data_IF_462664293854
#
_entry.id   IF_462664293854
#
_cell.length_a   1.000
_cell.length_b   1.000
_cell.length_c   1.000
_cell.angle_alpha   90.00
_cell.angle_beta   90.00
_cell.angle_gamma   90.00
#
_symmetry.space_group_name_H-M   'P 1'
#
loop_
_entity.id
_entity.type
_entity.pdbx_description
1 polymer ?
#
# COMPACT_ATOMS: atom_id res chain seq x y z
N UNK A 1 -7.57 -19.23 -9.68
CA UNK A 1 -8.25 -20.32 -10.59
C UNK A 1 -8.78 -21.30 -9.56
N UNK A 2 -8.96 -21.29 -8.42
CA UNK A 2 -9.53 -23.03 -7.21
C UNK A 2 -10.84 -22.48 -7.39
N UNK A 3 -11.15 -20.85 -7.28
CA UNK A 3 -12.74 -20.72 -7.18
C UNK A 3 -13.36 -20.21 -8.36
N UNK A 4 -12.91 -20.54 -9.87
CA UNK A 4 -13.50 -20.05 -10.58
C UNK A 4 -13.26 -18.71 -11.46
N UNK A 5 -12.06 -18.00 -10.60
CA UNK A 5 -12.12 -16.89 -11.40
C UNK A 5 -11.31 -17.12 -12.62
N UNK A 6 -11.74 -16.02 -13.23
CA UNK A 6 -11.10 -15.94 -15.34
C UNK A 6 -10.14 -14.77 -14.57
N UNK A 7 -9.20 -14.86 -15.19
CA UNK A 7 -7.42 -13.91 -15.30
C UNK A 7 -7.66 -13.58 -16.40
N UNK A 8 -7.48 -12.10 -16.65
CA UNK A 8 -7.58 -11.93 -18.20
C UNK A 8 -5.82 -11.29 -17.86
N UNK A 9 -4.89 -11.63 -19.00
CA UNK A 9 -3.87 -11.13 -18.95
C UNK A 9 -3.82 -9.75 -20.72
N UNK A 10 -2.95 -8.75 -19.99
CA UNK A 10 -2.50 -7.78 -21.62
C UNK A 10 -1.55 -8.68 -22.27
N UNK A 11 -1.47 -8.68 -23.37
CA UNK A 11 -0.71 -9.25 -24.45
C UNK A 11 0.42 -8.11 -24.68
N UNK A 12 0.32 -6.87 -24.48
CA UNK A 12 1.21 -5.61 -24.73
C UNK A 12 1.39 -4.88 -23.32
N UNK A 13 2.80 -4.04 -23.62
CA UNK A 13 3.39 -3.36 -22.41
C UNK A 13 1.86 -2.77 -22.20
N UNK A 14 2.04 -2.60 -20.98
CA UNK A 14 0.96 -1.66 -20.38
C UNK A 14 0.85 -0.35 -20.64
N UNK A 15 0.30 0.33 -21.09
CA UNK A 15 -0.18 1.64 -21.37
C UNK A 15 -1.27 2.48 -20.53
N UNK A 16 -1.28 3.69 -20.17
CA UNK A 16 -3.01 3.75 -19.60
C UNK A 16 -3.87 3.82 -20.31
N UNK A 17 -4.04 4.24 -22.23
CA UNK A 17 -5.12 4.16 -23.13
C UNK A 17 -5.18 2.18 -22.93
N UNK A 18 -4.18 1.25 -23.27
CA UNK A 18 -3.72 0.14 -23.00
C UNK A 18 -4.72 -0.21 -21.96
N UNK A 19 -4.90 -0.18 -20.82
CA UNK A 19 -5.56 -0.46 -19.41
C UNK A 19 -6.68 -0.19 -19.16
N UNK A 20 -6.64 1.33 -19.81
CA UNK A 20 -8.52 1.83 -19.83
C UNK A 20 -8.91 1.25 -20.82
N UNK A 21 -8.70 0.89 -22.36
CA UNK A 21 -9.66 -0.03 -23.30
C UNK A 21 -9.88 -1.68 -22.70
N UNK A 22 -9.07 -2.37 -21.99
CA UNK A 22 -8.73 -3.47 -20.92
C UNK A 22 -10.03 -3.25 -20.19
N UNK A 23 -10.15 -2.50 -19.12
CA UNK A 23 -11.29 -1.94 -18.46
C UNK A 23 -12.39 -2.49 -19.07
N UNK A 24 -12.34 -1.53 -19.72
CA UNK A 24 -14.03 -1.15 -20.73
C UNK A 24 -14.51 -2.42 -21.31
N UNK A 25 -13.14 -3.18 -21.98
CA UNK A 25 -14.03 -4.27 -22.59
C UNK A 25 -14.27 -5.56 -21.24
N UNK A 26 -13.31 -6.00 -20.72
CA UNK A 26 -13.44 -6.76 -19.63
C UNK A 26 -13.91 -6.60 -18.38
N UNK A 27 -14.14 -5.72 -17.83
CA UNK A 27 -15.20 -4.77 -16.70
C UNK A 27 -14.60 -6.01 -15.74
N UNK A 28 -13.46 -5.89 -15.12
CA UNK A 28 -13.38 -7.18 -14.35
C UNK A 28 -14.08 -6.77 -13.15
N UNK A 29 -14.23 -7.80 -12.00
CA UNK A 29 -14.94 -8.17 -10.80
C UNK A 29 -14.12 -7.42 -10.01
N UNK A 30 -12.37 -7.86 -9.54
CA UNK A 30 -11.18 -7.75 -8.68
C UNK A 30 -10.32 -7.41 -9.97
N UNK A 31 -9.36 -5.97 -8.86
CA UNK A 31 -8.16 -5.93 -9.53
C UNK A 31 -7.28 -5.00 -8.42
N UNK A 32 -6.21 -5.85 -8.90
CA UNK A 32 -4.78 -5.81 -8.14
C UNK A 32 -3.71 -5.20 -8.69
N UNK A 33 -3.53 -3.79 -8.07
CA UNK A 33 -2.82 -3.33 -8.94
C UNK A 33 -1.58 -2.63 -7.73
N UNK A 34 -0.76 -1.65 -8.48
CA UNK A 34 0.18 -0.74 -7.42
C UNK A 34 -0.32 0.48 -7.14
N UNK A 35 0.02 1.33 -6.28
CA UNK A 35 -0.44 2.67 -5.70
C UNK A 35 -0.23 3.88 -6.97
N UNK A 36 0.78 3.97 -7.61
CA UNK A 36 0.70 4.72 -8.56
C UNK A 36 -0.45 4.81 -10.03
N UNK A 37 -1.30 4.09 -10.10
CA UNK A 37 -2.00 3.75 -11.24
C UNK A 37 -3.48 4.92 -10.85
N UNK A 38 -4.09 4.46 -8.98
CA UNK A 38 -5.03 5.11 -8.49
C UNK A 38 -4.52 6.41 -8.09
N UNK A 39 -3.09 7.16 -7.44
CA UNK A 39 -2.89 7.86 -7.34
C UNK A 39 -2.66 9.34 -8.80
N UNK A 40 -2.14 8.56 -9.71
CA UNK A 40 -2.36 9.25 -11.14
C UNK A 40 -3.83 10.14 -11.44
N UNK A 41 -4.94 8.83 -10.85
CA UNK A 41 -6.00 9.11 -11.53
C UNK A 41 -6.45 10.11 -10.60
N UNK A 42 -6.47 9.71 -9.23
CA UNK A 42 -6.66 11.01 -8.20
C UNK A 42 -5.98 12.36 -8.34
N UNK A 43 -4.62 12.55 -8.63
CA UNK A 43 -3.93 13.54 -8.11
C UNK A 43 -4.09 14.28 -9.62
N UNK A 44 -3.97 13.55 -10.72
CA UNK A 44 -4.16 14.23 -12.41
C UNK A 44 -6.01 14.85 -13.04
N UNK A 45 -6.83 13.79 -12.11
CA UNK A 45 -8.14 14.09 -13.18
C UNK A 45 -8.85 14.35 -12.15
N UNK A 46 -9.41 13.88 -10.70
CA UNK A 46 -10.09 14.45 -9.41
C UNK A 46 -9.57 15.86 -8.82
N UNK A 47 -8.66 15.95 -8.27
CA UNK A 47 -7.80 17.13 -7.43
C UNK A 47 -7.95 18.34 -7.94
N UNK A 48 -7.12 18.43 -9.42
CA UNK A 48 -7.65 19.70 -9.82
C UNK A 48 -9.17 20.25 -10.26
N UNK A 49 -10.19 19.20 -10.06
CA UNK A 49 -11.58 19.19 -10.37
C UNK A 49 -12.01 20.07 -9.26
N UNK A 50 -11.66 19.13 -8.10
CA UNK A 50 -12.56 19.73 -6.74
C UNK A 50 -12.02 20.93 -5.95
N UNK A 51 -10.40 21.10 -6.54
CA UNK A 51 -9.43 22.38 -5.70
C UNK A 51 -10.21 23.32 -6.68
N UNK A 52 -10.68 23.51 -7.34
CA UNK A 52 -11.37 25.23 -7.63
C UNK A 52 -12.55 25.61 -7.06
N UNK A 53 -12.35 27.08 -6.82
CA UNK A 53 -13.02 27.64 -5.85
C UNK A 53 -14.45 27.62 -5.84
N UNK A 54 -15.07 27.45 -6.57
CA UNK A 54 -16.85 26.98 -7.00
C UNK A 54 -17.22 25.30 -6.24
N UNK A 55 -15.94 24.75 -6.78
CA UNK A 55 -15.95 23.24 -6.20
C UNK A 55 -16.13 23.18 -4.64
N UNK A 56 -15.30 23.75 -4.38
CA UNK A 56 -14.80 23.76 -2.51
C UNK A 56 -16.23 24.68 -2.12
N UNK A 57 -16.39 25.31 -2.59
CA UNK A 57 -17.74 25.92 -2.08
C UNK A 57 -18.81 24.73 -1.41
N UNK A 58 -19.13 24.69 -2.88
CA UNK A 58 -20.29 23.31 -3.24
C UNK A 58 -19.95 22.56 -1.90
N UNK A 59 -18.60 21.92 -1.61
CA UNK A 59 -18.52 20.55 -1.08
C UNK A 59 -18.58 21.36 0.55
N UNK A 60 -18.64 22.60 1.02
CA UNK A 60 -18.87 23.04 2.05
C UNK A 60 -20.56 22.69 2.64
N UNK A 61 -21.61 22.19 1.82
CA UNK A 61 -22.55 21.97 1.86
C UNK A 61 -23.02 20.77 2.08
N UNK A 62 -23.61 19.93 3.01
CA UNK A 62 -23.47 18.79 3.35
C UNK A 62 -23.97 17.95 2.25
N UNK A 63 -25.39 18.10 2.09
CA UNK A 63 -26.54 17.43 1.02
C UNK A 63 -25.54 17.11 -0.64
N UNK A 64 -24.89 18.60 -1.11
CA UNK A 64 -24.23 18.64 -1.59
C UNK A 64 -23.07 17.92 -1.65
N UNK A 65 -22.54 18.13 -0.84
CA UNK A 65 -20.77 17.30 -1.05
C UNK A 65 -21.38 15.87 -0.96
N UNK A 66 -22.03 15.26 -0.48
CA UNK A 66 -22.26 13.78 -0.55
C UNK A 66 -22.71 13.56 -1.79
N UNK A 67 -23.65 14.20 -2.84
CA UNK A 67 -24.01 14.05 -3.95
C UNK A 67 -22.64 14.29 -5.36
N UNK A 68 -21.74 15.33 -4.66
CA UNK A 68 -20.68 15.33 -5.46
C UNK A 68 -19.52 14.17 -5.44
N UNK A 69 -19.35 13.52 -4.03
CA UNK A 69 -18.37 12.18 -3.47
C UNK A 69 -19.03 11.35 -4.20
N UNK A 70 -20.35 10.79 -4.15
CA UNK A 70 -20.58 9.72 -5.11
C UNK A 70 -20.62 9.85 -6.64
N UNK A 71 -21.05 10.78 -7.07
CA UNK A 71 -20.79 11.28 -8.56
C UNK A 71 -19.10 11.30 -8.56
N UNK A 72 -18.32 11.47 -8.05
CA UNK A 72 -17.12 11.27 -8.26
C UNK A 72 -16.44 9.53 -8.00
N UNK A 73 -16.93 8.88 -7.03
CA UNK A 73 -16.82 7.90 -6.84
C UNK A 73 -16.94 6.78 -8.19
N UNK A 74 -18.31 7.10 -8.85
CA UNK A 74 -18.64 6.35 -9.40
C UNK A 74 -18.12 6.86 -11.08
N UNK A 75 -17.55 7.77 -11.19
CA UNK A 75 -16.44 8.47 -12.52
C UNK A 75 -15.67 7.59 -12.10
N UNK A 76 -14.93 7.55 -11.10
CA UNK A 76 -14.00 6.78 -10.26
C UNK A 76 -13.69 5.25 -11.12
N UNK A 77 -15.07 4.61 -10.13
CA UNK A 77 -15.08 3.19 -10.59
C UNK A 77 -15.45 2.56 -12.40
N UNK A 78 -16.29 3.82 -12.76
CA UNK A 78 -16.30 3.76 -14.50
C UNK A 78 -15.02 3.75 -14.74
N UNK A 79 -14.02 4.20 -14.65
CA UNK A 79 -12.42 4.54 -15.14
C UNK A 79 -12.04 3.03 -15.72
N UNK A 80 -12.19 2.32 -14.42
CA UNK A 80 -12.20 0.72 -14.11
C UNK A 80 -12.96 -0.18 -14.92
N UNK A 81 -13.69 0.11 -15.40
CA UNK A 81 -14.89 -0.41 -16.10
C UNK A 81 -16.46 -1.01 -15.77
N UNK A 82 -16.41 -0.06 -14.41
CA UNK A 82 -17.77 0.11 -13.50
C UNK A 82 -18.19 -0.97 -13.27
N UNK A 83 -17.72 -2.12 -12.84
CA UNK A 83 -18.11 -3.57 -12.22
C UNK A 83 -17.28 -3.95 -11.20
N UNK A 84 -16.07 -3.50 -10.82
CA UNK A 84 -15.38 -4.30 -10.13
C UNK A 84 -16.34 -4.13 -8.22
N UNK A 85 -15.70 -4.65 -7.15
CA UNK A 85 -15.99 -5.19 -6.18
C UNK A 85 -15.14 -4.39 -4.96
N UNK A 86 -13.71 -4.44 -5.62
CA UNK A 86 -13.02 -4.18 -4.98
C UNK A 86 -12.06 -4.25 -5.31
N UNK A 87 -11.05 -2.90 -5.25
CA UNK A 87 -9.78 -2.54 -5.81
C UNK A 87 -8.12 -3.19 -4.93
N UNK A 88 -7.70 -3.63 -4.76
CA UNK A 88 -6.93 -4.01 -3.88
C UNK A 88 -5.60 -3.52 -4.05
N UNK A 89 -4.37 -3.17 -3.57
CA UNK A 89 -3.53 -2.09 -3.52
C UNK A 89 -2.51 -2.94 -3.00
N UNK A 90 -1.42 -3.28 -3.56
CA UNK A 90 0.00 -3.70 -2.72
C UNK A 90 1.17 -3.24 -3.74
N UNK A 91 2.35 -3.53 -3.37
CA UNK A 91 3.82 -3.24 -3.76
C UNK A 91 4.47 -2.28 -3.55
N UNK A 92 3.61 -1.34 -2.85
CA UNK A 92 4.20 0.28 -2.35
C UNK A 92 3.29 0.72 -1.15
N UNK A 93 4.08 1.43 -0.49
CA UNK A 93 2.88 2.51 -0.11
C UNK A 93 1.98 3.24 -0.61
N UNK A 94 0.63 3.54 -0.45
CA UNK A 94 -0.01 4.15 -0.89
C UNK A 94 -0.28 6.02 -0.27
N UNK A 95 -0.22 6.69 -1.08
CA UNK A 95 -0.18 8.25 -0.22
C UNK A 95 -1.09 8.77 0.48
N UNK A 96 -0.79 9.01 1.77
CA UNK A 96 -1.80 9.61 2.38
C UNK A 96 -3.16 10.31 2.12
N UNK A 97 -2.68 11.20 1.26
CA UNK A 97 -3.70 12.41 0.96
C UNK A 97 -4.73 11.35 0.34
N UNK A 98 -3.78 10.80 -0.89
CA UNK A 98 -4.82 9.93 -1.60
C UNK A 98 -5.62 8.73 -1.05
N UNK A 99 -5.01 8.11 0.16
CA UNK A 99 -6.32 7.42 1.02
C UNK A 99 -7.15 8.23 1.61
N UNK A 100 -6.55 9.21 1.89
CA UNK A 100 -7.85 9.91 3.41
C UNK A 100 -8.87 9.81 1.86
N UNK A 101 -8.58 10.64 0.48
CA UNK A 101 -10.16 10.78 -0.27
C UNK A 101 -10.52 9.86 -1.03
N UNK A 102 -10.02 8.49 -1.01
CA UNK A 102 -10.51 7.54 -1.37
C UNK A 102 -11.35 7.17 -0.03
N UNK A 103 -11.29 7.20 0.97
CA UNK A 103 -12.08 6.98 2.19
C UNK A 103 -13.08 7.78 1.88
N UNK A 104 -13.21 9.62 2.15
CA UNK A 104 -13.46 9.95 1.87
C UNK A 104 -14.92 10.05 1.28
N UNK A 105 -15.07 9.51 0.00
CA UNK A 105 -16.20 9.20 -1.44
C UNK A 105 -16.23 7.76 -0.93
N UNK A 106 -15.73 6.97 0.00
CA UNK A 106 -16.09 5.12 0.38
C UNK A 106 -16.30 4.58 -0.90
N UNK A 107 -15.13 4.88 -1.55
CA UNK A 107 -14.55 3.75 -2.90
C UNK A 107 -13.85 2.95 -2.12
N UNK A 108 -14.16 1.26 -3.08
CA UNK A 108 -14.42 -0.21 -2.51
C UNK A 108 -12.72 -0.32 -2.86
N UNK A 109 -11.70 0.14 -1.82
CA UNK A 109 -10.20 -0.32 -1.68
C UNK A 109 -9.75 -1.22 -0.56
N UNK A 110 -8.59 -1.95 -0.45
CA UNK A 110 -7.79 -2.05 0.66
C UNK A 110 -6.03 -2.27 0.07
N UNK A 111 -5.26 -2.04 0.81
CA UNK A 111 -4.06 -2.09 0.75
C UNK A 111 -3.65 -3.85 1.60
N UNK A 112 -2.85 -4.19 0.82
CA UNK A 112 -2.45 -5.72 1.29
C UNK A 112 -0.49 -5.18 1.17
N UNK A 113 -0.04 -5.97 2.22
CA UNK A 113 1.34 -6.36 2.07
C UNK A 113 1.47 -7.74 2.11
N UNK A 114 3.06 -7.73 1.17
CA UNK A 114 3.59 -8.86 0.91
C UNK A 114 4.74 -8.50 0.33
N UNK A 115 5.18 -10.31 -0.24
CA UNK A 115 7.02 -9.71 -0.99
C UNK A 115 6.79 -10.88 -1.70
N UNK A 116 7.49 -11.09 -2.23
CA UNK A 116 8.01 -12.30 -3.47
C UNK A 116 7.92 -13.69 -2.79
N UNK A 117 8.93 -13.45 -1.73
CA UNK A 117 9.35 -14.54 -0.97
C UNK A 117 8.68 -14.90 -0.23
N UNK A 118 7.25 -14.70 -0.18
CA UNK A 118 5.95 -14.99 0.22
C UNK A 118 4.46 -15.24 -0.83
N UNK A 119 4.71 -15.66 -1.72
CA UNK A 119 3.73 -16.14 -2.75
C UNK A 119 2.69 -15.70 -2.90
N UNK A 120 2.60 -14.01 -3.44
CA UNK A 120 3.12 -12.97 -2.36
C UNK A 120 2.37 -12.28 -0.87
N UNK A 121 1.42 -12.47 -0.91
CA UNK A 121 -0.04 -12.11 -0.18
C UNK A 121 0.69 -12.63 1.74
N UNK A 122 1.04 -11.51 2.29
CA UNK A 122 0.97 -11.44 4.04
C UNK A 122 -0.43 -11.26 4.72
N UNK A 123 -0.68 -9.99 4.40
CA UNK A 123 -1.90 -9.43 5.02
C UNK A 123 -2.83 -8.72 4.13
N UNK A 124 -4.13 -9.00 4.40
CA UNK A 124 -4.99 -8.46 3.87
C UNK A 124 -6.68 -8.29 4.69
N UNK A 125 -6.96 -7.57 4.52
CA UNK A 125 -8.66 -7.00 4.93
C UNK A 125 -9.20 -6.65 3.73
N UNK A 126 -10.76 -7.18 4.02
CA UNK A 126 -12.13 -6.68 2.93
C UNK A 126 -11.63 -5.37 3.18
N UNK A 127 -11.97 -4.51 2.07
CA UNK A 127 -12.71 -3.19 1.91
C UNK A 127 -13.94 -2.66 2.98
N UNK A 128 -14.46 -3.21 3.47
CA UNK A 128 -15.68 -2.80 4.20
C UNK A 128 -15.10 -3.21 5.60
N UNK A 129 -14.34 -3.64 6.15
CA UNK A 129 -13.45 -3.70 7.27
C UNK A 129 -11.76 -3.53 7.56
N UNK A 130 -11.25 -2.77 6.18
CA UNK A 130 -10.22 -2.24 6.31
C UNK A 130 -9.83 -0.85 7.17
N UNK A 131 -9.12 -0.75 7.61
CA UNK A 131 -9.03 0.05 8.72
C UNK A 131 -8.04 0.61 7.93
N UNK A 132 -7.86 1.74 7.94
CA UNK A 132 -7.15 3.21 6.76
C UNK A 132 -5.81 3.42 7.66
N UNK A 133 -5.16 3.75 6.37
CA UNK A 133 -2.87 3.30 7.29
C UNK A 133 -2.44 2.19 7.87
N UNK A 134 -3.45 1.34 7.26
CA UNK A 134 -2.56 -0.37 7.63
C UNK A 134 -2.71 -0.86 6.69
N UNK A 135 -2.45 -2.18 6.62
CA UNK A 135 -2.03 -3.05 5.56
C UNK A 135 -3.16 -4.22 5.53
N UNK A 136 -4.31 -4.06 6.46
CA UNK A 136 -4.97 -5.46 7.02
C UNK A 136 -4.37 -5.98 7.83
N UNK A 137 -4.64 -7.07 8.17
CA UNK A 137 -4.38 -8.05 8.97
C UNK A 137 -3.90 -9.54 8.50
N UNK A 138 -2.52 -10.76 8.83
CA UNK A 138 -2.43 -11.76 8.72
C UNK A 138 -3.58 -12.15 7.78
N UNK A 139 -3.28 -12.77 6.49
CA UNK A 139 -4.11 -14.09 5.59
C UNK A 139 -3.75 -15.18 6.77
N UNK A 140 -5.10 -16.02 6.43
CA UNK A 140 -4.90 -17.55 6.76
C UNK A 140 -3.93 -18.42 6.32
N UNK A 141 -2.94 -19.22 7.70
CA UNK A 141 -2.26 -19.94 7.59
C UNK A 141 -0.93 -19.41 7.66
N UNK A 142 -0.86 -17.98 7.77
CA UNK A 142 0.06 -16.94 7.74
C UNK A 142 0.48 -16.42 9.31
N UNK A 143 1.79 -16.62 10.15
CA UNK A 143 2.09 -16.07 11.41
C UNK A 143 3.13 -15.24 11.03
N UNK A 144 2.68 -14.03 11.27
CA UNK A 144 3.54 -12.78 11.83
C UNK A 144 3.24 -12.33 12.35
N UNK A 145 4.73 -11.97 13.14
CA UNK A 145 5.18 -11.39 14.09
C UNK A 145 5.94 -9.68 14.14
N UNK A 146 5.94 -9.04 14.77
CA UNK A 146 6.68 -7.89 15.05
C UNK A 146 7.87 -8.20 15.86
N UNK A 147 9.09 -7.63 15.67
CA UNK A 147 9.89 -8.78 16.45
C UNK A 147 10.40 -7.22 17.32
N UNK A 148 9.46 -6.90 18.38
CA UNK A 148 9.73 -5.80 19.24
C UNK A 148 9.18 -6.02 20.56
N UNK A 149 9.61 -5.48 22.09
CA UNK A 149 9.17 -5.89 23.22
C UNK A 149 7.65 -5.21 23.28
N UNK A 150 6.95 -4.50 22.32
CA UNK A 150 5.58 -3.79 22.58
C UNK A 150 5.24 -3.84 20.87
N UNK A 151 4.99 -4.32 19.92
CA UNK A 151 4.37 -4.53 19.22
C UNK A 151 3.24 -3.32 18.24
N UNK A 152 2.68 -2.85 19.46
CA UNK A 152 1.55 -1.95 19.33
C UNK A 152 2.56 -0.36 19.50
N UNK A 153 3.67 -0.11 20.39
CA UNK A 153 4.19 0.61 20.55
C UNK A 153 5.32 1.61 19.85
N UNK A 154 6.50 0.04 19.53
CA UNK A 154 7.42 0.11 19.24
C UNK A 154 7.73 -0.74 18.11
N UNK A 155 8.23 0.14 17.09
CA UNK A 155 8.37 -0.61 15.62
C UNK A 155 9.92 -1.60 15.64
N UNK A 156 9.08 -2.57 14.63
CA UNK A 156 9.68 -3.46 14.62
C UNK A 156 10.40 -4.49 13.54
N UNK A 157 10.91 -5.78 13.12
CA UNK A 157 10.94 -6.31 11.98
C UNK A 157 9.92 -6.96 11.83
N UNK A 158 9.40 -7.14 10.67
CA UNK A 158 8.23 -8.00 10.47
C UNK A 158 8.30 -9.09 10.33
N UNK A 159 8.48 -10.10 10.55
CA UNK A 159 8.75 -11.89 10.73
C UNK A 159 7.49 -12.59 10.05
N UNK A 160 8.12 -13.28 8.61
CA UNK A 160 7.02 -13.74 8.52
C UNK A 160 6.87 -15.37 8.66
N UNK A 161 6.09 -16.36 8.67
CA UNK A 161 5.90 -18.41 9.11
C UNK A 161 4.88 -18.55 8.13
N UNK A 162 4.93 -19.53 7.47
CA UNK A 162 3.65 -20.22 7.03
C UNK A 162 3.73 -20.76 5.99
N UNK A 163 3.03 -21.16 5.03
CA UNK A 163 2.69 -22.35 4.00
C UNK A 163 3.38 -20.98 2.73
N UNK A 164 3.23 -20.03 2.68
CA UNK A 164 3.23 -19.01 1.43
C UNK A 164 4.90 -18.90 1.52
N UNK A 165 5.88 -19.32 2.39
CA UNK A 165 7.09 -18.60 2.96
C UNK A 165 7.68 -19.65 2.00
N UNK A 166 8.70 -19.14 1.06
CA UNK A 166 9.75 -19.94 0.16
C UNK A 166 10.80 -20.84 1.19
N UNK A 167 11.29 -22.24 0.23
CA UNK A 167 11.47 -22.35 0.53
C UNK A 167 13.16 -22.47 0.98
N UNK A 168 13.95 -21.55 -0.13
CA UNK A 168 15.01 -21.02 -0.33
C UNK A 168 14.91 -20.40 -1.41
N UNK A 169 16.41 -19.37 -1.14
CA UNK A 169 16.74 -19.06 -2.85
C UNK A 169 17.72 -20.06 -3.78
N UNK A 170 17.19 -20.20 -4.99
CA UNK A 170 17.71 -21.07 -5.98
C UNK A 170 19.19 -21.32 -6.02
N UNK A 171 20.01 -22.23 -5.56
CA UNK A 171 21.30 -22.99 -5.42
C UNK A 171 22.19 -21.47 -4.81
N UNK A 172 21.23 -21.14 -3.56
CA UNK A 172 21.99 -19.89 -2.57
C UNK A 172 21.64 -20.09 -1.14
N UNK A 173 22.16 -21.37 -0.75
CA UNK A 173 22.07 -21.69 0.82
C UNK A 173 22.39 -20.56 1.59
N UNK A 174 23.34 -19.79 1.27
CA UNK A 174 23.87 -18.54 2.15
C UNK A 174 22.69 -17.36 2.20
N UNK A 175 22.58 -17.05 1.27
CA UNK A 175 21.52 -15.90 1.21
C UNK A 175 19.87 -16.26 1.67
N UNK A 176 19.82 -17.70 2.06
CA UNK A 176 18.57 -18.26 2.66
C UNK A 176 18.96 -18.62 3.74
N UNK A 177 19.82 -19.00 4.64
CA UNK A 177 20.12 -18.76 6.12
C UNK A 177 20.21 -17.22 6.29
N UNK A 178 20.93 -16.61 6.13
CA UNK A 178 20.63 -14.79 6.15
C UNK A 178 19.22 -14.39 6.50
N UNK A 179 18.09 -14.84 5.67
CA UNK A 179 16.31 -14.35 5.67
C UNK A 179 15.63 -15.52 6.46
N UNK A 180 16.29 -16.80 6.71
CA UNK A 180 15.32 -17.71 7.49
C UNK A 180 15.89 -18.09 8.40
N UNK A 181 15.45 -17.79 10.00
CA UNK A 181 15.68 -17.98 11.07
C UNK A 181 15.59 -19.98 11.60
N UNK A 182 16.39 -20.39 12.62
CA UNK A 182 16.51 -21.74 13.01
C UNK A 182 14.73 -22.19 13.28
N UNK A 183 13.79 -21.13 13.54
CA UNK A 183 12.33 -21.04 13.87
C UNK A 183 11.62 -21.52 12.89
N UNK A 184 12.07 -21.10 11.37
CA UNK A 184 11.55 -20.93 10.55
C UNK A 184 10.75 -19.69 9.89
N UNK A 185 11.23 -18.90 10.20
CA UNK A 185 10.21 -17.57 10.09
C UNK A 185 11.34 -17.07 8.91
N UNK A 186 10.69 -16.24 8.44
CA UNK A 186 11.45 -15.54 7.44
C UNK A 186 11.70 -13.88 7.68
N UNK A 187 12.91 -12.89 7.74
CA UNK A 187 13.18 -12.23 7.99
C UNK A 187 12.94 -11.26 7.01
N UNK A 188 11.89 -9.96 6.87
CA UNK A 188 11.32 -9.63 5.65
C UNK A 188 12.23 -8.48 5.15
N UNK A 189 12.79 -8.33 6.25
CA UNK A 189 13.57 -6.45 6.17
C UNK A 189 12.61 -5.52 5.93
N UNK A 190 11.29 -5.68 6.34
CA UNK A 190 10.27 -4.39 6.59
C UNK A 190 10.18 -4.11 7.66
N UNK A 191 9.71 -2.80 8.31
CA UNK A 191 9.84 -2.62 9.04
C UNK A 191 8.25 -2.00 9.73
N UNK A 192 7.87 -2.24 11.09
CA UNK A 192 6.34 -1.98 10.93
C UNK A 192 5.50 -2.05 12.32
N UNK A 193 4.98 -1.83 12.66
CA UNK A 193 4.05 -2.25 14.31
C UNK A 193 2.45 -2.82 14.08
N UNK A 194 2.32 -3.75 14.69
CA UNK A 194 0.48 -4.43 15.04
C UNK A 194 -0.19 -4.04 15.76
N UNK A 195 -1.18 -3.55 15.42
CA UNK A 195 -1.79 -2.70 16.50
C UNK A 195 -3.19 -3.53 17.34
N UNK A 196 -4.05 -2.84 18.58
CA UNK A 196 -4.72 -4.00 19.21
C UNK A 196 -5.49 -5.43 18.67
N UNK A 197 -6.24 -4.69 17.22
CA UNK A 197 -6.70 -5.44 16.24
C UNK A 197 -6.41 -6.26 15.28
N UNK A 198 -5.14 -6.25 15.83
CA UNK A 198 -4.43 -7.30 14.71
C UNK A 198 -3.87 -6.29 12.92
N UNK A 199 -3.99 -5.34 12.96
CA UNK A 199 -3.80 -4.67 11.70
C UNK A 199 -1.75 -4.38 12.06
N UNK A 200 -1.51 -4.60 10.61
CA UNK A 200 -0.78 -4.55 10.42
C UNK A 200 -0.24 -2.73 9.68
N UNK A 201 1.13 -2.19 10.13
CA UNK A 201 1.18 -1.13 9.79
C UNK A 201 2.74 -0.80 9.25
N UNK A 202 3.26 -0.93 7.99
CA UNK A 202 4.56 -0.76 7.47
C UNK A 202 4.64 0.55 7.53
N UNK A 203 6.25 0.57 8.38
CA UNK A 203 6.62 1.98 8.46
C UNK A 203 8.03 2.43 8.16
N UNK A 204 8.72 1.46 7.23
CA UNK A 204 9.74 1.61 6.60
C UNK A 204 10.33 -0.01 5.97
N UNK A 205 11.92 0.17 6.03
CA UNK A 205 12.69 -0.73 5.81
C UNK A 205 13.87 -0.47 6.23
N UNK A 206 14.62 -1.65 6.62
CA UNK A 206 16.11 -1.82 7.71
C UNK A 206 17.09 -1.57 6.78
N UNK A 207 17.43 -1.57 6.12
CA UNK A 207 17.98 -1.18 4.97
C UNK A 207 18.18 0.59 4.12
N UNK A 208 16.76 1.10 4.42
CA UNK A 208 16.72 2.35 4.41
C UNK A 208 16.73 3.41 5.50
N UNK A 209 16.55 2.58 6.72
CA UNK A 209 16.51 3.45 8.14
C UNK A 209 17.79 3.85 7.89
N UNK A 210 17.74 5.53 8.54
CA UNK A 210 18.77 6.21 8.87
C UNK A 210 19.43 6.36 10.43
N UNK A 211 20.47 6.29 10.75
CA UNK A 211 20.61 5.95 12.28
C UNK A 211 22.18 7.09 12.05
N UNK A 212 21.30 8.28 12.42
CA UNK A 212 22.19 9.51 13.03
C UNK A 212 22.46 9.64 14.33
N UNK A 213 23.74 9.33 14.97
CA UNK A 213 23.61 9.59 16.54
C UNK A 213 23.41 9.02 17.62
N UNK A 214 22.98 7.52 16.92
CA UNK A 214 22.40 6.75 17.84
C UNK A 214 20.70 6.37 17.52
N UNK A 215 20.61 7.54 17.01
CA UNK A 215 18.44 7.97 16.80
C UNK A 215 18.18 7.23 15.65
N UNK A 216 17.00 6.47 15.30
CA UNK A 216 16.82 5.87 14.59
C UNK A 216 15.48 7.07 13.77
N UNK A 217 15.84 7.35 12.36
CA UNK A 217 15.25 8.05 11.48
C UNK A 217 14.64 6.85 10.70
N UNK A 218 13.52 7.11 10.43
CA UNK A 218 12.48 6.58 9.28
C UNK A 218 12.65 7.57 7.91
N UNK A 219 12.64 7.54 6.80
CA UNK A 219 12.96 8.48 5.84
C UNK A 219 11.62 8.57 5.34
N UNK A 220 10.58 7.69 5.07
CA UNK A 220 9.01 7.95 5.10
C UNK A 220 8.19 8.85 5.74
N UNK A 221 8.78 8.98 7.33
CA UNK A 221 7.99 9.82 8.07
C UNK A 221 8.13 11.07 7.68
N UNK A 222 9.59 11.13 7.56
CA UNK A 222 9.87 12.78 6.88
C UNK A 222 9.38 13.10 5.66
N UNK A 223 9.29 12.42 4.64
CA UNK A 223 8.53 12.14 3.15
C UNK A 223 7.23 12.64 3.12
N UNK A 224 6.60 11.83 4.30
CA UNK A 224 5.03 12.07 4.27
C UNK A 224 4.93 13.62 4.56
N UNK A 225 5.83 14.22 5.61
CA UNK A 225 5.55 15.34 6.19
C UNK A 225 6.34 16.53 5.10
N UNK A 226 6.99 16.02 4.49
CA UNK A 226 7.57 17.02 3.25
C UNK A 226 6.38 16.93 1.98
N UNK A 227 5.82 16.16 1.92
CA UNK A 227 4.47 15.87 0.39
C UNK A 227 3.50 16.52 0.80
N UNK A 228 3.10 17.18 2.18
CA UNK A 228 2.33 18.31 2.76
C UNK A 228 2.68 19.73 2.18
N UNK A 229 3.98 19.53 1.59
CA UNK A 229 4.23 21.42 1.45
C UNK A 229 3.79 21.42 -0.23
N UNK A 230 3.44 22.67 -0.15
CA UNK A 230 3.10 23.59 -1.55
C UNK A 230 4.44 23.26 -2.95
N UNK A 231 3.69 22.85 -4.05
CA UNK A 231 4.58 22.71 -4.95
C UNK A 231 5.90 21.26 -4.66
N UNK A 232 5.73 21.06 -3.60
CA UNK A 232 6.45 18.94 -3.40
C UNK A 232 5.65 18.13 -4.65
N UNK A 233 6.45 17.66 -5.97
CA UNK A 233 5.76 16.96 -6.65
C UNK A 233 6.03 15.17 -5.96
N UNK A 234 7.31 14.95 -5.69
CA UNK A 234 7.86 14.12 -5.15
C UNK A 234 8.99 14.17 -4.37
N UNK A 235 9.34 13.10 -3.40
CA UNK A 235 10.61 13.65 -2.69
C UNK A 235 10.69 12.74 -2.14
N UNK A 236 12.13 12.11 -1.95
CA UNK A 236 13.18 10.60 -1.48
C UNK A 236 13.96 11.14 -0.37
N UNK A 237 13.70 10.92 1.25
CA UNK A 237 14.84 11.06 2.03
C UNK A 237 16.05 9.81 1.87
N UNK A 238 17.18 10.08 1.69
CA UNK A 238 18.36 9.24 2.12
C UNK A 238 19.00 9.64 2.94
N UNK A 239 19.69 8.61 3.89
CA UNK A 239 21.37 8.82 4.24
C UNK A 239 21.99 9.34 3.79
N UNK A 240 23.30 9.83 4.27
CA UNK A 240 24.32 10.03 3.50
C UNK A 240 24.87 9.87 5.02
N UNK A 241 26.53 9.10 4.74
CA UNK A 241 27.49 8.81 5.65
C UNK A 241 27.97 10.53 5.91
N UNK A 242 28.44 10.41 7.38
CA UNK A 242 28.83 11.68 8.48
C UNK A 242 29.31 11.07 9.45
N UNK A 243 31.26 11.76 9.38
CA UNK A 243 32.52 11.16 10.42
C UNK A 243 31.75 11.88 11.99
N UNK A 244 30.78 13.03 11.76
CA UNK A 244 30.22 12.94 13.33
C UNK A 244 29.03 12.22 13.88
N UNK A 245 28.47 11.98 13.07
CA UNK A 245 27.15 11.24 13.82
C UNK A 245 26.54 9.46 12.98
N UNK A 246 27.31 9.71 11.92
CA UNK A 246 27.24 7.75 11.65
C UNK A 246 26.84 8.50 10.07
N UNK A 247 25.17 9.29 9.71
CA UNK A 247 24.63 9.11 8.88
C UNK A 247 23.79 10.85 8.91
#
# INVERSE_FOLDING_TARGET
>A
FVNGTHIHFLSRTPSPKIIADAFATVKPDLIITVPLVIEKIIKKKVFPTIEKPHMKLLMNIPIINDKIRESIRQKVIDAFGGKFKELIIGGAALNKEVEIFLRSIRFPYTVGYGMTECGPLLTYDNWKTFRQSSCGKAVPRVELRIDSGDPQHIVGEILAKGICVMTGYYKNPEATAEVIDANGFLHSGDLGVKDENGNYRITGRIKDMIIRGGENIYPREIEEFLYKMPGIKDVQVAGVPSKKYGE
#
